data_IF_792275305111
#
_entry.id   IF_792275305111
#
_cell.length_a   1.000
_cell.length_b   1.000
_cell.length_c   1.000
_cell.angle_alpha   90.00
_cell.angle_beta   90.00
_cell.angle_gamma   90.00
#
_symmetry.space_group_name_H-M   'P 1'
#
loop_
_entity.id
_entity.type
_entity.pdbx_description
1 polymer ?
#
# COMPACT_ATOMS: atom_id res chain seq x y z
N UNK A 1 5.28 -2.13 15.22
CA UNK A 1 5.19 -0.99 14.83
C UNK A 1 5.90 0.31 15.38
N UNK A 2 6.37 0.83 14.92
CA UNK A 2 6.45 2.90 15.59
C UNK A 2 5.11 3.44 15.47
N UNK A 3 4.86 3.87 16.01
CA UNK A 3 3.20 4.95 15.61
C UNK A 3 3.31 6.00 14.43
N UNK A 4 2.78 5.78 13.06
CA UNK A 4 2.43 6.68 12.58
C UNK A 4 2.17 8.35 12.34
N UNK A 5 3.23 9.14 12.22
CA UNK A 5 3.08 10.43 12.26
C UNK A 5 2.26 11.14 11.16
N UNK A 6 0.82 11.19 11.52
CA UNK A 6 -0.39 11.56 10.42
C UNK A 6 -0.03 12.53 9.89
N UNK A 7 0.79 13.81 10.50
CA UNK A 7 1.00 15.23 10.05
C UNK A 7 2.06 15.08 8.56
N UNK A 8 2.59 14.13 8.70
CA UNK A 8 3.64 14.07 7.67
C UNK A 8 2.89 13.74 5.82
N UNK A 9 1.71 13.05 6.57
CA UNK A 9 0.72 12.57 5.41
C UNK A 9 -0.17 13.46 5.02
N UNK A 10 -0.49 14.29 5.77
CA UNK A 10 -1.73 15.46 5.50
C UNK A 10 -1.74 15.96 4.01
N UNK A 11 -0.62 16.70 2.96
CA UNK A 11 -0.31 16.42 2.13
C UNK A 11 -0.95 15.59 1.31
N UNK A 12 -0.65 14.26 1.43
CA UNK A 12 -1.39 12.70 0.85
C UNK A 12 -2.84 12.86 1.02
N UNK A 13 -3.11 13.41 1.97
CA UNK A 13 -4.54 12.86 2.13
C UNK A 13 -5.08 14.31 1.36
N UNK A 14 -4.74 15.23 1.45
CA UNK A 14 -5.44 16.57 0.76
C UNK A 14 -5.34 16.44 -0.86
N UNK A 15 -4.30 15.11 -1.61
CA UNK A 15 -4.46 15.37 -3.01
C UNK A 15 -5.59 14.19 -3.33
N UNK A 16 -5.94 13.15 -2.44
CA UNK A 16 -6.87 12.16 -2.66
C UNK A 16 -8.30 13.03 -2.33
N UNK A 17 -8.37 14.02 -1.28
CA UNK A 17 -9.46 14.66 -1.33
C UNK A 17 -9.72 15.54 -2.37
N UNK A 18 -8.84 16.16 -2.94
CA UNK A 18 -9.01 17.07 -3.92
C UNK A 18 -9.57 16.33 -5.29
N UNK A 19 -8.64 15.22 -5.48
CA UNK A 19 -9.18 14.33 -6.59
C UNK A 19 -10.66 13.52 -6.32
N UNK A 20 -10.73 13.29 -5.24
CA UNK A 20 -12.14 13.03 -4.89
C UNK A 20 -12.98 14.06 -5.52
N UNK A 21 -13.35 15.12 -5.23
CA UNK A 21 -14.20 16.41 -4.77
C UNK A 21 -14.04 16.78 -6.42
N UNK A 22 -13.02 16.74 -7.76
CA UNK A 22 -12.93 16.99 -8.99
C UNK A 22 -13.56 15.37 -9.44
N UNK A 23 -13.63 14.82 -9.35
CA UNK A 23 -14.29 13.25 -9.43
C UNK A 23 -15.88 13.35 -9.44
N UNK A 24 -16.20 14.00 -8.28
CA UNK A 24 -17.86 14.41 -7.93
C UNK A 24 -19.21 13.91 -8.47
N UNK A 25 -18.81 12.86 -9.03
CA UNK A 25 -20.35 11.75 -9.20
C UNK A 25 -20.64 10.64 -8.92
N UNK A 26 -19.59 9.65 -8.60
CA UNK A 26 -19.72 8.20 -8.27
C UNK A 26 -19.76 7.94 -6.77
N UNK A 27 -20.39 7.06 -6.47
CA UNK A 27 -20.97 6.41 -4.74
C UNK A 27 -19.91 5.67 -4.41
N UNK A 28 -18.94 5.01 -5.16
CA UNK A 28 -17.79 3.96 -5.29
C UNK A 28 -16.55 4.93 -6.25
N UNK A 29 -15.42 4.94 -5.31
CA UNK A 29 -14.39 5.67 -6.33
C UNK A 29 -13.21 4.55 -6.56
N UNK A 30 -14.42 4.24 -7.50
CA UNK A 30 -13.88 3.05 -8.74
C UNK A 30 -13.10 3.80 -10.19
N UNK A 31 -12.29 4.43 -9.42
CA UNK A 31 -11.24 5.25 -10.53
C UNK A 31 -10.57 4.17 -11.67
N UNK A 32 -11.17 4.37 -12.86
CA UNK A 32 -10.59 3.53 -14.15
C UNK A 32 -10.10 4.35 -15.18
N UNK A 33 -9.92 5.33 -14.99
CA UNK A 33 -8.93 5.93 -16.23
C UNK A 33 -7.44 6.45 -15.40
N UNK A 34 -6.94 5.62 -16.04
CA UNK A 34 -5.28 5.71 -15.99
C UNK A 34 -4.60 7.06 -16.24
N UNK A 35 -5.39 8.19 -16.44
CA UNK A 35 -5.08 9.96 -16.18
C UNK A 35 -5.33 10.17 -14.53
N UNK A 36 -6.36 9.78 -13.82
CA UNK A 36 -6.73 10.10 -12.49
C UNK A 36 -5.57 9.67 -11.84
N UNK A 37 -5.05 8.14 -11.96
CA UNK A 37 -4.05 7.04 -11.06
C UNK A 37 -2.96 8.13 -11.43
N UNK A 38 -2.50 8.44 -12.55
CA UNK A 38 -1.17 9.03 -13.12
C UNK A 38 -0.98 10.40 -12.12
N UNK A 39 -2.26 11.11 -12.21
CA UNK A 39 -2.18 12.53 -11.67
C UNK A 39 -2.55 12.03 -10.40
N UNK A 40 -3.06 11.25 -9.85
CA UNK A 40 -2.66 11.14 -7.56
C UNK A 40 -1.29 10.96 -7.59
N UNK A 41 -0.44 9.49 -8.50
CA UNK A 41 0.96 9.19 -8.49
C UNK A 41 2.04 10.37 -8.57
N UNK A 42 1.53 11.24 -9.52
CA UNK A 42 2.67 12.52 -9.77
C UNK A 42 2.57 13.39 -8.33
N UNK A 43 0.93 13.49 -8.27
CA UNK A 43 0.47 14.53 -6.79
C UNK A 43 1.80 14.32 -5.70
N UNK A 44 1.13 12.93 -5.58
CA UNK A 44 2.44 11.92 -3.97
C UNK A 44 3.91 12.02 -4.49
N UNK A 45 4.08 11.54 -5.34
CA UNK A 45 5.35 11.51 -5.81
C UNK A 45 6.29 12.99 -5.45
N UNK A 46 5.71 13.85 -6.21
CA UNK A 46 6.21 15.28 -5.94
C UNK A 46 6.28 15.53 -4.45
N UNK A 47 4.59 15.30 -3.66
CA UNK A 47 4.86 15.69 -2.02
C UNK A 47 5.91 14.92 -1.31
N UNK A 48 5.75 13.72 -1.99
CA UNK A 48 7.36 12.78 -0.98
C UNK A 48 8.46 13.39 -1.44
N UNK A 49 8.96 13.76 -2.96
CA UNK A 49 10.33 14.64 -2.93
C UNK A 49 10.48 15.86 -2.33
N UNK A 50 9.53 16.95 -2.30
CA UNK A 50 9.67 17.85 -1.86
C UNK A 50 9.13 18.28 -0.32
N UNK A 51 9.03 17.08 0.26
CA UNK A 51 9.35 16.99 2.02
C UNK A 51 10.09 15.92 2.10
N UNK A 52 10.66 16.55 3.57
CA UNK A 52 11.58 14.91 4.48
C UNK A 52 11.21 14.05 4.41
N UNK A 53 10.35 13.12 3.58
CA UNK A 53 9.94 11.83 3.61
C UNK A 53 10.72 11.31 3.44
N UNK A 54 11.25 10.04 5.28
CA UNK A 54 12.53 8.68 4.89
C UNK A 54 11.35 7.16 4.37
N UNK A 55 12.33 6.35 4.41
CA UNK A 55 12.07 5.18 3.98
C UNK A 55 10.76 4.43 4.72
N UNK A 56 11.02 5.02 6.44
CA UNK A 56 10.02 4.48 7.23
C UNK A 56 8.19 4.95 6.81
N UNK A 57 8.55 6.20 6.15
CA UNK A 57 7.39 7.11 5.76
C UNK A 57 6.67 6.49 4.80
N UNK A 58 7.63 6.28 3.84
CA UNK A 58 7.21 5.35 2.89
C UNK A 58 6.36 3.99 2.95
N UNK A 59 6.89 3.59 3.85
CA UNK A 59 6.18 2.32 4.52
C UNK A 59 4.75 2.33 5.33
N UNK A 60 4.71 3.38 6.19
CA UNK A 60 3.66 4.04 6.40
C UNK A 60 2.29 4.43 5.80
N UNK A 61 3.11 5.40 4.09
CA UNK A 61 2.35 5.07 3.06
C UNK A 61 1.42 4.01 2.73
N UNK A 62 2.29 3.17 2.45
CA UNK A 62 1.99 1.85 1.82
C UNK A 62 0.63 1.16 3.08
N UNK A 63 0.94 1.26 4.17
CA UNK A 63 0.40 0.66 5.05
C UNK A 63 -1.26 1.85 5.24
N UNK A 64 -1.15 2.76 4.81
CA UNK A 64 -2.51 3.75 4.55
C UNK A 64 -3.25 3.74 4.08
N UNK A 65 -2.62 3.19 2.09
CA UNK A 65 -2.89 2.43 1.37
C UNK A 65 -3.65 1.35 1.37
N UNK A 66 -3.29 0.37 1.79
CA UNK A 66 -3.65 -0.84 2.21
C UNK A 66 -5.01 -0.84 3.03
N UNK A 67 -4.44 -0.29 4.36
CA UNK A 67 -5.79 0.19 5.22
C UNK A 67 -7.39 0.63 4.62
N UNK A 68 -7.22 1.56 3.66
CA UNK A 68 -7.79 1.88 2.83
C UNK A 68 -8.21 1.40 1.19
N UNK A 69 -8.12 0.54 1.75
CA UNK A 69 -8.45 -0.34 0.38
C UNK A 69 -9.49 -1.67 0.50
N UNK A 70 -10.60 -1.27 -0.37
CA UNK A 70 -11.65 -2.81 -0.27
C UNK A 70 -11.49 -4.23 -0.28
N UNK A 71 -10.77 -4.61 0.69
CA UNK A 71 -10.47 -5.98 1.29
C UNK A 71 -10.48 -5.72 3.13
N UNK A 72 -10.34 -7.18 2.57
CA UNK A 72 -10.71 -7.23 4.11
C UNK A 72 -9.74 -7.08 5.23
N UNK A 73 -8.58 -6.56 4.89
CA UNK A 73 -7.52 -5.72 5.64
C UNK A 73 -8.10 -4.76 6.54
N UNK A 74 -9.00 -3.97 5.54
CA UNK A 74 -9.78 -2.89 6.06
C UNK A 74 -10.70 -3.18 7.47
N UNK A 75 -11.52 -4.21 7.39
CA UNK A 75 -12.09 -4.53 8.56
C UNK A 75 -10.94 -5.58 9.71
N UNK A 76 -10.11 -6.12 9.60
CA UNK A 76 -9.21 -5.92 10.44
C UNK A 76 -8.29 -4.96 11.00
N UNK A 77 -8.13 -3.76 10.08
CA UNK A 77 -7.40 -2.86 10.77
C UNK A 77 -8.29 -2.17 11.52
N UNK A 78 -9.56 -2.04 10.98
CA UNK A 78 -10.55 -1.15 11.67
C UNK A 78 -10.85 -1.33 13.33
N UNK A 79 -10.70 -2.69 13.25
CA UNK A 79 -10.99 -3.25 14.97
C UNK A 79 -9.44 -3.32 15.85
N UNK A 80 -8.32 -2.83 15.13
CA UNK A 80 -7.35 -2.70 15.71
C UNK A 80 -7.23 -1.71 16.58
N UNK A 81 -6.52 -1.58 17.73
CA UNK A 81 -7.02 -0.51 18.76
C UNK A 81 -5.24 0.42 18.03
N UNK A 82 -4.42 -0.05 17.47
CA UNK A 82 -3.00 0.84 16.97
C UNK A 82 -3.31 1.41 15.90
N UNK A 83 -3.92 0.62 14.79
CA UNK A 83 -4.74 1.38 12.99
C UNK A 83 -5.47 2.08 13.18
N UNK A 84 -7.06 2.03 13.93
CA UNK A 84 -7.87 2.21 13.41
C UNK A 84 -8.09 3.70 13.00
N UNK A 85 -7.31 4.65 13.57
CA UNK A 85 -7.13 6.16 13.16
C UNK A 85 -6.63 6.22 11.56
N UNK A 86 -6.11 5.25 11.44
CA UNK A 86 -5.60 5.16 9.74
C UNK A 86 -6.31 4.64 8.73
N UNK A 87 -7.71 4.33 9.61
CA UNK A 87 -9.05 4.06 8.61
C UNK A 87 -10.02 5.25 8.45
N UNK A 88 -10.35 5.39 7.43
CA UNK A 88 -10.86 6.33 6.29
C UNK A 88 -9.97 8.01 6.28
N UNK A 89 -8.54 8.17 6.85
CA UNK A 89 -7.37 8.74 6.52
C UNK A 89 -7.65 9.41 5.20
N UNK A 90 -7.65 8.66 4.10
CA UNK A 90 -7.97 8.80 2.41
C UNK A 90 -9.61 8.20 2.13
N UNK A 91 -9.73 8.55 1.18
CA UNK A 91 -11.02 7.80 0.29
C UNK A 91 -10.50 6.32 0.54
N UNK A 92 -12.08 5.62 0.48
CA UNK A 92 -11.30 4.26 -0.30
C UNK A 92 -11.27 4.00 -1.64
N UNK A 93 -10.21 3.46 -1.85
CA UNK A 93 -9.96 3.17 -2.84
C UNK A 93 -9.93 1.36 -3.33
N UNK A 94 -9.77 1.04 -4.74
CA UNK A 94 -10.11 -0.91 -5.23
C UNK A 94 -8.53 -0.68 -5.15
N UNK A 95 -8.59 -2.20 -5.15
CA UNK A 95 -7.79 -2.90 -5.46
C UNK A 95 -6.71 -2.91 -6.37
N UNK A 96 -7.32 -2.46 -7.49
CA UNK A 96 -6.63 -2.02 -8.76
C UNK A 96 -5.58 -0.77 -8.33
N UNK A 97 -6.25 0.85 -8.16
CA UNK A 97 -5.98 1.53 -7.91
C UNK A 97 -4.66 1.42 -6.71
N UNK A 98 -5.11 0.52 -5.99
CA UNK A 98 -3.67 0.08 -5.06
C UNK A 98 -2.32 -0.47 -5.51
N UNK A 99 -2.76 -1.11 -6.32
CA UNK A 99 -1.52 -1.92 -7.25
C UNK A 99 -0.75 -1.13 -8.62
N UNK A 100 -1.65 -0.27 -9.01
CA UNK A 100 -0.94 1.14 -9.83
C UNK A 100 -0.30 2.19 -8.83
N UNK A 101 -0.62 2.30 -7.91
CA UNK A 101 0.03 3.19 -6.65
C UNK A 101 1.05 2.47 -6.59
N UNK A 102 1.52 1.36 -5.45
CA UNK A 102 2.42 0.74 -5.77
C UNK A 102 3.39 0.95 -6.79
N UNK A 103 3.00 0.43 -8.08
CA UNK A 103 3.82 0.30 -9.30
C UNK A 103 4.49 2.16 -9.48
N UNK A 104 3.63 2.83 -9.50
CA UNK A 104 4.13 4.03 -9.94
C UNK A 104 4.91 4.79 -8.88
N UNK A 105 4.95 4.79 -7.71
CA UNK A 105 5.47 5.50 -6.05
C UNK A 105 6.45 4.49 -5.90
N UNK A 106 6.66 3.32 -6.78
CA UNK A 106 7.96 2.07 -6.23
C UNK A 106 8.28 1.87 -4.65
N UNK A 107 6.86 1.19 -4.31
CA UNK A 107 6.34 1.10 -3.09
C UNK A 107 6.74 -0.28 -2.83
N UNK A 108 7.42 -1.41 -3.89
CA UNK A 108 7.89 -2.79 -3.63
C UNK A 108 8.15 -3.58 -2.55
N UNK A 109 9.23 -2.59 -2.18
CA UNK A 109 9.96 -2.60 -0.73
C UNK A 109 9.05 -3.08 -0.17
N UNK A 110 8.22 -2.11 0.52
CA UNK A 110 7.05 -2.28 1.33
C UNK A 110 6.20 -3.78 1.28
N UNK A 111 5.92 -4.04 0.22
CA UNK A 111 5.26 -5.27 0.24
C UNK A 111 5.67 -5.82 0.83
N UNK A 112 7.34 -6.32 -0.17
CA UNK A 112 8.49 -7.41 0.98
C UNK A 112 7.97 -7.53 2.44
N UNK A 113 8.39 -6.28 2.57
CA UNK A 113 8.40 -6.30 4.09
C UNK A 113 7.27 -6.46 5.40
N UNK A 114 6.29 -6.31 4.85
CA UNK A 114 4.75 -6.52 5.59
C UNK A 114 4.69 -8.13 4.87
N UNK A 115 5.20 -9.05 4.48
CA UNK A 115 5.25 -10.21 4.19
C UNK A 115 5.82 -10.89 4.74
N UNK A 116 7.09 -10.27 5.31
CA UNK A 116 7.68 -10.89 6.81
C UNK A 116 7.55 -10.19 8.14
N UNK A 117 6.54 -9.24 8.36
CA UNK A 117 5.83 -8.68 9.32
C UNK A 117 4.73 -9.27 9.63
N UNK A 118 3.36 -9.51 8.74
CA UNK A 118 2.24 -9.91 8.89
C UNK A 118 1.96 -11.26 9.00
N UNK A 119 1.26 -11.48 9.85
CA UNK A 119 0.67 -12.83 10.21
C UNK A 119 -0.70 -13.12 10.04
N UNK A 120 -1.00 -14.43 9.68
CA UNK A 120 -2.57 -15.20 9.19
C UNK A 120 -2.74 -14.35 8.03
N UNK A 121 -4.26 -13.90 8.08
CA UNK A 121 -5.23 -13.45 7.01
C UNK A 121 -4.48 -12.16 6.54
N UNK A 122 -3.67 -11.39 7.10
CA UNK A 122 -3.36 -10.04 6.85
C UNK A 122 -1.94 -10.72 5.66
N UNK A 123 -1.04 -11.67 6.16
CA UNK A 123 -0.21 -12.32 5.25
C UNK A 123 -0.51 -12.74 4.09
N UNK A 124 -1.70 -13.25 3.79
CA UNK A 124 -2.05 -13.78 3.09
C UNK A 124 -2.57 -12.81 1.96
N UNK A 125 -3.23 -11.58 2.50
CA UNK A 125 -3.74 -10.28 1.36
C UNK A 125 -2.79 -9.92 1.22
N UNK A 126 -1.79 -9.93 1.51
CA UNK A 126 -0.37 -8.90 0.80
C UNK A 126 0.24 -9.94 -0.12
N UNK A 127 0.34 -11.29 0.36
CA UNK A 127 0.77 -12.34 -0.83
C UNK A 127 -0.19 -12.18 -2.42
N UNK A 128 -1.53 -11.79 -1.74
CA UNK A 128 -2.48 -11.81 -3.02
C UNK A 128 -2.29 -10.32 -3.83
N UNK A 129 -1.61 -9.63 -2.94
CA UNK A 129 -1.49 -7.83 -4.21
C UNK A 129 0.03 -8.21 -4.72
N UNK A 130 1.07 -8.87 -3.97
CA UNK A 130 2.18 -9.19 -4.41
C UNK A 130 2.36 -9.99 -5.52
N UNK A 131 1.31 -10.91 -5.71
CA UNK A 131 0.87 -11.81 -6.53
C UNK A 131 -0.04 -10.88 -7.87
N UNK A 132 -1.04 -9.75 -7.89
CA UNK A 132 -1.16 -8.62 -8.89
C UNK A 132 -0.07 -8.06 -8.99
N UNK A 133 0.83 -7.49 -7.84
CA UNK A 133 1.49 -6.48 -8.63
C UNK A 133 2.61 -7.28 -9.34
N UNK A 134 2.76 -8.38 -9.39
CA UNK A 134 3.94 -9.20 -10.60
C UNK A 134 3.22 -9.44 -12.04
N UNK A 135 1.81 -8.92 -12.55
CA UNK A 135 1.26 -8.13 -13.29
C UNK A 135 1.62 -6.83 -14.27
N UNK A 136 1.67 -6.32 -13.60
CA UNK A 136 2.17 -4.97 -13.96
C UNK A 136 4.31 -4.75 -14.12
N UNK A 137 4.86 -5.88 -13.77
CA UNK A 137 6.16 -6.11 -13.80
C UNK A 137 6.42 -6.72 -15.41
N UNK A 138 7.75 -6.20 -16.10
CA UNK A 138 7.95 -6.81 -17.00
C UNK A 138 8.61 -7.64 -16.78
N UNK A 139 9.43 -8.88 -17.59
CA UNK A 139 9.75 -10.05 -17.29
C UNK A 139 11.21 -10.18 -16.16
N UNK A 140 11.67 -8.97 -17.01
CA UNK A 140 13.13 -8.76 -16.28
C UNK A 140 12.86 -8.28 -14.84
N UNK A 141 11.91 -7.24 -14.39
CA UNK A 141 11.42 -6.80 -12.98
C UNK A 141 11.26 -7.75 -12.37
N UNK A 142 9.94 -8.83 -12.74
CA UNK A 142 9.44 -9.66 -12.32
C UNK A 142 10.36 -11.07 -11.81
N UNK A 143 11.12 -11.11 -12.54
CA UNK A 143 12.46 -12.48 -11.90
C UNK A 143 13.05 -11.82 -10.62
N UNK A 144 13.97 -10.69 -10.69
CA UNK A 144 13.64 -9.61 -9.74
C UNK A 144 13.36 -10.32 -8.57
N UNK A 145 11.88 -9.54 -8.69
CA UNK A 145 10.99 -9.42 -7.76
C UNK A 145 10.89 -10.94 -7.11
N UNK A 146 10.53 -11.66 -8.17
CA UNK A 146 9.99 -13.46 -7.55
C UNK A 146 11.46 -13.50 -6.85
N UNK A 147 12.65 -13.79 -7.19
CA UNK A 147 13.82 -14.02 -5.98
C UNK A 147 13.45 -13.43 -4.84
N UNK A 148 13.33 -12.33 -4.84
CA UNK A 148 13.03 -11.50 -3.32
C UNK A 148 12.19 -11.98 -2.53
N UNK A 149 10.90 -12.28 -3.14
CA UNK A 149 9.38 -12.61 -2.75
C UNK A 149 9.92 -13.89 -2.06
N UNK A 150 10.49 -15.01 -3.07
CA UNK A 150 11.12 -16.57 -2.51
C UNK A 150 11.78 -16.27 -1.36
N UNK A 151 12.97 -15.22 -1.29
CA UNK A 151 13.77 -15.56 -0.22
C UNK A 151 13.20 -15.15 1.57
N UNK A 152 12.36 -13.75 1.20
CA UNK A 152 11.40 -13.22 2.10
C UNK A 152 10.71 -14.57 2.91
N UNK A 153 9.55 -15.39 2.01
CA UNK A 153 9.09 -16.47 2.47
C UNK A 153 9.88 -17.52 3.21
N UNK A 154 11.24 -17.91 2.65
CA UNK A 154 12.25 -18.79 2.89
C UNK A 154 12.57 -18.08 4.26
N UNK A 155 12.52 -17.51 4.52
CA UNK A 155 13.34 -16.41 5.89
C UNK A 155 11.69 -16.47 6.79
N UNK A 156 11.18 -16.67 6.41
CA UNK A 156 9.75 -16.46 7.56
C UNK A 156 9.27 -17.70 7.56
N UNK A 157 9.06 -18.54 6.96
CA UNK A 157 9.02 -20.25 6.92
C UNK A 157 9.80 -20.82 8.09
N UNK A 158 11.02 -20.40 7.99
CA UNK A 158 12.37 -20.57 8.84
C UNK A 158 12.50 -20.11 9.97
N UNK A 159 11.57 -18.96 10.18
CA UNK A 159 11.90 -18.28 11.54
C UNK A 159 10.56 -19.16 12.35
N UNK A 160 9.46 -19.51 11.53
CA UNK A 160 8.30 -20.75 12.02
C UNK A 160 8.77 -21.42 12.96
N UNK A 161 10.04 -22.38 11.89
CA UNK A 161 10.31 -23.70 12.35
C UNK A 161 11.54 -23.54 13.57
N UNK A 162 12.10 -22.46 13.98
CA UNK A 162 12.96 -22.40 14.91
C UNK A 162 11.82 -22.30 16.48
N UNK A 163 10.63 -21.65 16.12
CA UNK A 163 9.98 -21.30 17.21
C UNK A 163 8.99 -22.16 17.78
N UNK A 164 8.75 -23.45 17.22
CA UNK A 164 7.63 -24.41 17.61
C UNK A 164 8.46 -25.55 18.04
#
# INVERSE_FOLDING_TARGET
>A
MKEINLDRFLVIQGVFISVKKKVNCLSNLDLGSKEVINLIATKISVAVSSSDFLNEDLHGLLLILLINTNIEAHQFFKNHAKCQHLVGFIPMISKHILIELIYCLKLEQGLLNFILIFEGTLCHQVLNLTSLYLNKLNAFESIDFIENVSKILYEKISYVDDNN
#
